data_IF_703871110391
#
_entry.id   IF_703871110391
#
_cell.length_a   1.000
_cell.length_b   1.000
_cell.length_c   1.000
_cell.angle_alpha   90.00
_cell.angle_beta   90.00
_cell.angle_gamma   90.00
#
_symmetry.space_group_name_H-M   'P 1'
#
loop_
_entity.id
_entity.type
_entity.pdbx_description
1 polymer ?
#
# COMPACT_ATOMS: atom_id res chain seq x y z
N UNK A 1 14.49 -11.05 -25.15
CA UNK A 1 15.14 -11.05 -23.97
C UNK A 1 16.69 -10.42 -24.26
N UNK A 2 17.22 -9.22 -23.96
CA UNK A 2 19.16 -9.42 -23.98
C UNK A 2 19.90 -9.58 -23.24
N UNK A 3 20.77 -10.14 -23.35
CA UNK A 3 21.70 -10.48 -22.42
C UNK A 3 23.35 -10.04 -22.91
N UNK A 4 23.43 -9.61 -21.82
CA UNK A 4 24.94 -9.01 -21.95
C UNK A 4 26.05 -10.96 -21.48
N UNK A 5 27.48 -10.38 -22.57
CA UNK A 5 28.61 -11.45 -21.60
C UNK A 5 30.00 -10.49 -21.67
N UNK A 6 30.61 -11.11 -20.49
CA UNK A 6 31.69 -10.35 -20.92
C UNK A 6 33.01 -11.19 -20.86
N UNK A 7 33.94 -10.98 -22.02
CA UNK A 7 34.86 -11.71 -22.53
C UNK A 7 35.90 -11.74 -21.82
N UNK A 8 37.40 -12.37 -22.19
CA UNK A 8 38.22 -12.31 -21.44
C UNK A 8 39.11 -11.52 -21.35
N UNK A 9 39.44 -10.31 -22.15
CA UNK A 9 39.53 -8.89 -21.67
C UNK A 9 38.68 -7.58 -21.76
N UNK A 10 37.56 -8.04 -21.05
CA UNK A 10 36.90 -7.33 -20.45
C UNK A 10 35.82 -6.41 -21.48
N UNK A 11 35.78 -7.28 -22.60
CA UNK A 11 34.49 -6.50 -23.93
C UNK A 11 33.76 -6.88 -23.27
N UNK A 12 32.73 -6.51 -23.85
CA UNK A 12 31.41 -6.75 -23.60
C UNK A 12 30.28 -6.92 -24.76
N UNK A 13 29.71 -7.58 -24.98
CA UNK A 13 28.99 -8.34 -26.06
C UNK A 13 27.35 -8.84 -25.94
N UNK A 14 26.33 -8.23 -26.61
CA UNK A 14 25.14 -8.54 -26.60
C UNK A 14 24.17 -9.55 -26.96
N UNK A 15 23.59 -10.19 -26.64
CA UNK A 15 22.88 -11.07 -27.72
C UNK A 15 21.51 -11.26 -27.28
N UNK A 16 20.62 -11.34 -28.41
CA UNK A 16 18.79 -11.34 -28.26
C UNK A 16 18.51 -13.06 -27.51
N UNK A 17 18.01 -13.78 -26.76
CA UNK A 17 17.68 -14.72 -26.15
C UNK A 17 16.03 -14.63 -26.30
N UNK A 18 15.39 -15.42 -27.13
CA UNK A 18 13.92 -16.02 -27.05
C UNK A 18 13.44 -16.46 -25.37
N UNK A 19 11.79 -16.79 -25.12
CA UNK A 19 11.53 -17.08 -23.57
C UNK A 19 11.95 -18.29 -23.65
N UNK A 20 11.67 -18.88 -24.34
CA UNK A 20 12.13 -20.75 -23.92
C UNK A 20 13.63 -21.05 -23.57
N UNK A 21 14.65 -19.82 -24.07
CA UNK A 21 15.77 -20.36 -24.56
C UNK A 21 16.67 -19.34 -23.27
N UNK A 22 15.88 -18.68 -22.58
CA UNK A 22 17.01 -18.12 -21.41
C UNK A 22 18.04 -18.66 -20.65
N UNK A 23 19.79 -18.53 -21.19
CA UNK A 23 20.43 -19.25 -19.97
C UNK A 23 20.74 -18.73 -18.70
N UNK A 24 20.69 -19.08 -17.71
CA UNK A 24 21.06 -18.72 -16.55
C UNK A 24 22.08 -17.64 -16.44
N UNK A 25 21.48 -16.41 -15.65
CA UNK A 25 22.10 -14.97 -15.92
C UNK A 25 22.51 -14.40 -14.45
N UNK A 26 22.75 -13.99 -14.29
CA UNK A 26 22.80 -12.78 -12.74
C UNK A 26 22.13 -11.13 -13.41
N UNK A 27 21.96 -10.37 -12.88
CA UNK A 27 21.20 -9.27 -12.91
C UNK A 27 21.33 -8.39 -11.78
N UNK A 28 21.32 -7.14 -12.60
CA UNK A 28 21.86 -5.82 -11.74
C UNK A 28 20.87 -4.58 -11.63
N UNK A 29 20.77 -4.62 -10.45
CA UNK A 29 19.92 -3.66 -9.88
C UNK A 29 20.47 -2.28 -9.22
N UNK A 30 20.38 -1.35 -10.21
CA UNK A 30 21.06 -0.08 -9.46
C UNK A 30 20.76 1.03 -9.80
N UNK A 31 20.53 1.84 -9.24
CA UNK A 31 20.83 3.62 -9.70
C UNK A 31 21.33 4.54 -10.82
N UNK A 32 20.49 5.16 -11.08
CA UNK A 32 21.03 5.73 -12.71
C UNK A 32 21.59 7.05 -12.20
N UNK A 33 22.58 6.88 -13.13
CA UNK A 33 23.01 8.84 -12.50
C UNK A 33 22.64 9.50 -13.55
N UNK A 34 23.63 10.32 -14.16
CA UNK A 34 23.31 11.64 -15.60
C UNK A 34 22.82 10.63 -16.14
N UNK A 35 21.97 11.19 -17.31
CA UNK A 35 21.58 10.30 -18.93
C UNK A 35 23.23 9.75 -19.63
N UNK A 36 24.02 11.06 -19.63
CA UNK A 36 25.34 10.73 -20.55
C UNK A 36 26.08 10.05 -19.82
N UNK A 37 25.74 9.50 -18.49
CA UNK A 37 27.02 8.58 -17.27
C UNK A 37 26.23 6.93 -17.84
N UNK A 38 25.07 7.05 -18.11
CA UNK A 38 24.59 5.78 -18.33
C UNK A 38 25.28 5.10 -19.85
N UNK A 39 25.47 3.66 -19.50
CA UNK A 39 25.74 3.08 -20.39
C UNK A 39 24.20 2.51 -21.01
N UNK A 40 24.12 2.55 -22.65
CA UNK A 40 22.74 2.71 -23.25
C UNK A 40 22.95 1.16 -24.11
N UNK A 41 22.15 0.62 -25.26
CA UNK A 41 21.90 -0.06 -25.56
C UNK A 41 22.77 0.09 -26.79
N UNK A 42 22.89 1.08 -27.65
CA UNK A 42 23.83 1.99 -28.82
C UNK A 42 25.12 1.56 -28.35
N UNK A 43 25.43 2.08 -26.75
CA UNK A 43 26.32 1.89 -26.85
C UNK A 43 27.62 0.86 -26.45
N UNK A 44 26.69 -0.07 -26.60
CA UNK A 44 27.25 -2.09 -26.39
C UNK A 44 27.24 -2.25 -27.88
N UNK A 45 26.25 -1.42 -28.82
CA UNK A 45 26.50 -1.96 -30.24
C UNK A 45 27.56 -1.49 -30.74
N UNK A 46 27.74 -0.21 -30.33
CA UNK A 46 28.69 0.81 -31.21
C UNK A 46 30.08 0.34 -30.34
N UNK A 47 30.23 -0.37 -29.97
CA UNK A 47 31.74 -0.80 -28.80
C UNK A 47 32.29 0.76 -28.29
N UNK A 48 30.92 1.36 -27.60
CA UNK A 48 31.58 2.57 -27.03
C UNK A 48 31.13 2.58 -25.49
N UNK A 49 31.29 4.09 -25.05
CA UNK A 49 30.67 4.56 -23.51
C UNK A 49 31.70 4.19 -22.47
N UNK A 50 33.26 3.02 -22.90
CA UNK A 50 33.96 2.84 -21.53
C UNK A 50 34.52 3.92 -20.61
N UNK A 51 34.31 5.34 -21.13
CA UNK A 51 34.14 6.02 -20.42
C UNK A 51 33.28 6.39 -19.24
N UNK A 52 32.22 6.47 -19.51
CA UNK A 52 31.18 6.62 -18.96
C UNK A 52 31.11 5.96 -17.27
N UNK A 53 30.57 6.56 -16.66
CA UNK A 53 30.67 5.95 -15.05
C UNK A 53 29.86 4.76 -14.72
N UNK A 54 29.16 4.63 -15.69
CA UNK A 54 27.80 2.93 -15.39
C UNK A 54 28.70 2.01 -16.55
N UNK A 55 29.66 2.32 -16.80
CA UNK A 55 30.36 1.26 -17.37
C UNK A 55 30.87 0.65 -16.45
N UNK A 56 31.40 1.06 -14.65
CA UNK A 56 32.09 0.37 -14.03
C UNK A 56 30.70 -0.50 -12.98
N UNK A 57 29.48 -0.18 -13.20
CA UNK A 57 28.68 -0.79 -12.98
C UNK A 57 28.19 -2.24 -13.48
N UNK A 58 28.71 -2.08 -15.13
CA UNK A 58 28.08 -2.97 -15.61
C UNK A 58 29.14 -3.87 -15.97
N UNK A 59 30.43 -3.29 -15.68
CA UNK A 59 31.69 -4.23 -15.57
C UNK A 59 31.69 -5.04 -14.38
N UNK A 60 31.44 -4.49 -12.82
CA UNK A 60 31.03 -5.48 -11.97
C UNK A 60 29.75 -6.46 -11.75
N UNK A 61 29.06 -6.46 -12.56
CA UNK A 61 27.87 -7.30 -12.54
C UNK A 61 28.49 -8.29 -13.51
N UNK A 62 29.35 -7.88 -14.54
CA UNK A 62 29.72 -9.24 -15.08
C UNK A 62 30.65 -10.15 -14.75
N UNK A 63 31.98 -9.23 -14.06
CA UNK A 63 32.99 -9.99 -13.30
C UNK A 63 32.28 -10.56 -12.17
N UNK A 64 30.91 -10.57 -11.35
CA UNK A 64 30.18 -11.06 -10.58
C UNK A 64 30.16 -12.17 -10.66
N UNK A 65 29.07 -12.21 -11.98
CA UNK A 65 28.32 -13.09 -12.60
C UNK A 65 29.58 -14.47 -13.35
N UNK A 66 30.53 -13.96 -13.59
CA UNK A 66 31.98 -14.64 -13.45
C UNK A 66 32.33 -15.38 -12.76
N UNK A 67 32.25 -14.71 -11.52
CA UNK A 67 32.84 -15.58 -10.08
C UNK A 67 31.90 -16.63 -9.44
N UNK A 68 30.53 -16.45 -10.08
CA UNK A 68 29.79 -17.49 -9.76
C UNK A 68 29.38 -18.56 -11.19
N UNK A 69 30.09 -18.95 -11.98
CA UNK A 69 30.03 -19.60 -13.02
C UNK A 69 28.75 -19.05 -14.38
N UNK A 70 28.78 -17.56 -13.86
CA UNK A 70 27.53 -17.38 -14.80
C UNK A 70 28.17 -16.20 -16.47
N UNK A 71 27.29 -17.03 -17.44
CA UNK A 71 28.03 -16.57 -18.45
C UNK A 71 27.39 -15.40 -19.15
N UNK A 72 26.35 -15.47 -18.54
CA UNK A 72 25.44 -14.02 -19.27
C UNK A 72 24.63 -13.43 -18.09
N UNK A 73 24.57 -12.10 -18.10
CA UNK A 73 23.77 -11.12 -16.99
C UNK A 73 22.96 -9.99 -17.49
N UNK A 74 22.19 -9.32 -17.13
CA UNK A 74 21.23 -8.28 -17.26
C UNK A 74 21.13 -7.05 -16.81
N UNK A 75 21.30 -6.09 -17.08
CA UNK A 75 21.34 -5.18 -16.36
C UNK A 75 20.38 -3.70 -17.70
N UNK A 76 19.22 -3.20 -17.06
CA UNK A 76 18.12 -2.51 -17.27
C UNK A 76 18.86 -1.14 -18.61
N UNK A 77 19.53 -0.61 -18.23
CA UNK A 77 20.14 0.32 -18.92
C UNK A 77 20.53 0.34 -20.47
N UNK A 78 21.49 -0.95 -20.52
CA UNK A 78 21.74 -1.26 -21.98
C UNK A 78 21.44 -2.93 -22.31
N UNK A 79 20.23 -3.44 -21.64
CA UNK A 79 20.12 -4.85 -22.29
C UNK A 79 18.33 -4.28 -22.88
N UNK A 80 17.89 -2.97 -22.93
CA UNK A 80 16.68 -3.07 -23.08
C UNK A 80 16.86 -1.64 -24.35
N UNK A 81 15.95 -2.33 -25.60
CA UNK A 81 16.59 -1.19 -26.94
C UNK A 81 15.17 -0.12 -26.63
N UNK A 82 15.47 0.72 -25.71
CA UNK A 82 14.57 2.17 -25.23
C UNK A 82 13.59 2.59 -26.76
N UNK A 83 14.69 3.32 -27.98
CA UNK A 83 14.47 3.75 -28.56
C UNK A 83 12.93 2.69 -29.86
N UNK A 84 13.03 1.07 -29.33
CA UNK A 84 12.13 0.53 -29.57
C UNK A 84 10.47 0.53 -28.94
N UNK A 85 9.61 0.85 -29.00
CA UNK A 85 8.23 1.15 -27.88
C UNK A 85 7.84 -0.30 -27.68
N UNK A 86 7.96 -0.93 -29.02
CA UNK A 86 7.53 -2.77 -28.36
C UNK A 86 8.36 -2.72 -27.69
N UNK A 87 9.91 -3.11 -28.00
CA UNK A 87 10.88 -3.63 -26.88
C UNK A 87 10.58 -3.14 -25.87
N UNK A 88 10.51 -1.67 -25.45
CA UNK A 88 10.31 -0.89 -23.74
C UNK A 88 9.05 -1.44 -23.74
N UNK A 89 7.81 -1.56 -24.38
CA UNK A 89 6.50 -2.18 -23.67
C UNK A 89 7.06 -3.78 -22.85
N UNK A 90 7.39 -4.52 -24.13
CA UNK A 90 7.68 -5.81 -23.72
C UNK A 90 8.48 -6.27 -22.60
N UNK A 91 9.47 -5.35 -22.10
CA UNK A 91 10.46 -4.97 -20.89
C UNK A 91 9.88 -4.71 -20.16
N UNK A 92 9.36 -3.16 -19.76
CA UNK A 92 8.48 -3.05 -18.87
C UNK A 92 6.96 -3.99 -17.92
N UNK A 93 6.44 -5.01 -19.25
CA UNK A 93 5.78 -5.81 -18.53
C UNK A 93 6.46 -7.12 -17.98
N UNK A 94 7.65 -7.20 -18.21
CA UNK A 94 8.58 -8.46 -18.30
C UNK A 94 9.22 -8.14 -17.35
N UNK A 95 9.95 -7.24 -16.48
CA UNK A 95 10.67 -6.67 -15.84
C UNK A 95 10.80 -7.62 -14.59
N UNK A 96 9.71 -8.20 -13.86
CA UNK A 96 9.43 -8.79 -12.46
C UNK A 96 9.70 -9.57 -12.74
N UNK A 97 9.23 -10.31 -14.03
CA UNK A 97 9.49 -11.87 -14.35
C UNK A 97 11.18 -11.99 -14.15
N UNK A 98 11.76 -11.19 -15.01
CA UNK A 98 13.34 -11.52 -15.63
C UNK A 98 14.32 -11.24 -14.05
N UNK A 99 13.49 -10.31 -13.50
CA UNK A 99 14.20 -10.56 -11.84
C UNK A 99 13.91 -12.01 -10.85
N UNK A 100 12.87 -11.87 -10.98
CA UNK A 100 12.39 -13.47 -10.92
C UNK A 100 12.81 -14.84 -11.00
N UNK A 101 13.32 -14.94 -12.20
CA UNK A 101 14.26 -15.55 -13.05
C UNK A 101 16.11 -15.87 -12.50
N UNK A 102 16.04 -14.74 -12.11
CA UNK A 102 17.51 -14.68 -12.12
C UNK A 102 18.59 -15.34 -10.90
N UNK A 103 19.53 -15.86 -11.10
CA UNK A 103 20.06 -16.90 -10.37
C UNK A 103 20.77 -15.95 -8.80
N UNK A 104 21.05 -14.60 -9.31
CA UNK A 104 21.82 -13.81 -8.39
C UNK A 104 21.10 -12.17 -9.32
N UNK A 105 20.43 -11.44 -8.29
CA UNK A 105 20.31 -9.83 -8.05
C UNK A 105 21.43 -9.27 -7.26
N UNK A 106 22.38 -8.77 -8.39
CA UNK A 106 23.38 -7.85 -7.27
C UNK A 106 23.06 -6.39 -7.54
N UNK A 107 23.01 -5.95 -6.06
CA UNK A 107 22.44 -4.25 -5.74
C UNK A 107 23.37 -4.01 -5.60
N UNK A 108 23.98 -2.59 -6.82
CA UNK A 108 24.80 -2.15 -6.39
C UNK A 108 25.10 -0.68 -5.97
N UNK A 109 25.20 -0.42 -4.48
CA UNK A 109 25.02 0.98 -4.49
C UNK A 109 26.17 2.28 -4.05
N UNK A 110 25.93 3.07 -5.18
CA UNK A 110 27.07 3.66 -5.52
C UNK A 110 27.20 5.05 -4.84
N UNK A 111 26.43 5.18 -3.75
CA UNK A 111 26.32 6.06 -2.64
C UNK A 111 26.75 5.71 -1.60
N UNK A 112 27.08 4.25 -1.42
CA UNK A 112 27.65 3.43 -0.05
C UNK A 112 29.00 3.18 -0.43
N UNK A 113 29.68 3.69 0.84
CA UNK A 113 31.31 3.31 0.83
C UNK A 113 31.19 2.20 2.11
N UNK A 114 32.13 1.38 2.00
CA UNK A 114 31.95 0.69 3.07
C UNK A 114 33.24 0.82 3.63
N UNK A 115 34.69 1.33 3.19
CA UNK A 115 35.78 1.71 3.32
C UNK A 115 36.00 3.25 4.24
N UNK A 116 35.80 3.96 5.55
CA UNK A 116 36.55 5.21 5.87
C UNK A 116 37.59 4.85 6.22
N UNK A 117 39.15 5.64 5.58
CA UNK A 117 40.28 5.80 6.15
C UNK A 117 39.79 6.83 7.40
N UNK A 118 40.39 6.83 8.27
CA UNK A 118 39.76 7.42 9.50
C UNK A 118 41.25 7.57 9.59
N UNK A 119 41.62 9.30 9.99
CA UNK A 119 43.07 10.01 10.23
C UNK A 119 43.64 9.41 11.67
N UNK A 120 42.77 8.54 12.49
CA UNK A 120 43.28 8.00 13.79
C UNK A 120 43.81 6.63 14.05
N UNK A 121 42.97 5.69 12.84
CA UNK A 121 43.52 4.29 12.82
C UNK A 121 42.16 3.56 13.15
N UNK A 122 41.64 4.09 14.25
CA UNK A 122 40.62 3.01 14.32
C UNK A 122 39.37 2.83 13.42
N UNK A 123 38.96 1.20 12.59
CA UNK A 123 38.48 1.09 12.14
C UNK A 123 37.05 0.84 12.46
N UNK A 124 36.18 1.96 12.92
CA UNK A 124 34.67 1.33 12.98
C UNK A 124 33.86 2.72 12.04
N UNK A 125 33.72 1.46 10.72
CA UNK A 125 32.74 2.02 9.59
C UNK A 125 31.20 1.87 10.02
N UNK A 126 30.58 2.15 9.88
CA UNK A 126 29.09 2.04 10.35
C UNK A 126 28.42 2.48 8.94
N UNK A 127 28.67 1.78 7.45
CA UNK A 127 28.21 1.57 6.81
C UNK A 127 26.83 1.57 6.61
N UNK A 128 25.79 0.88 7.64
CA UNK A 128 24.63 0.85 7.72
C UNK A 128 23.91 2.29 7.45
N UNK A 129 24.73 2.82 8.23
CA UNK A 129 24.12 4.36 8.22
C UNK A 129 23.85 5.09 6.84
N UNK A 130 25.13 5.01 6.33
CA UNK A 130 25.29 5.33 4.45
C UNK A 130 24.10 4.39 3.79
N UNK A 131 24.01 2.90 4.17
CA UNK A 131 23.05 1.86 3.82
C UNK A 131 21.16 2.81 3.85
N UNK A 132 21.00 3.23 4.98
CA UNK A 132 20.13 3.72 4.91
C UNK A 132 19.38 4.95 4.45
N UNK A 133 20.18 5.79 4.45
CA UNK A 133 20.22 6.80 3.32
C UNK A 133 20.38 6.75 1.80
N UNK A 134 20.53 5.46 1.30
CA UNK A 134 21.24 5.07 0.13
C UNK A 134 19.83 5.56 -0.82
N UNK A 135 20.03 6.43 -2.07
CA UNK A 135 19.25 6.61 -3.00
C UNK A 135 18.25 5.37 -3.36
N UNK A 136 18.82 4.17 -3.53
CA UNK A 136 18.74 3.22 -4.28
C UNK A 136 17.05 2.72 -3.73
N UNK A 137 16.57 2.84 -2.12
CA UNK A 137 15.61 2.89 -1.19
C UNK A 137 14.65 4.04 -1.54
N UNK A 138 14.81 4.83 -2.33
CA UNK A 138 14.13 5.96 -2.88
C UNK A 138 13.86 5.92 -4.04
N UNK A 139 13.99 4.87 -4.87
CA UNK A 139 13.57 4.56 -6.28
C UNK A 139 12.50 3.76 -6.51
N UNK A 140 11.04 4.02 -7.62
CA UNK A 140 10.27 3.44 -8.09
C UNK A 140 10.19 2.22 -8.08
N UNK A 141 11.42 1.45 -9.20
CA UNK A 141 11.85 0.23 -9.36
C UNK A 141 12.40 -1.11 -8.90
N UNK A 142 13.47 -0.47 -8.37
CA UNK A 142 13.77 -0.73 -7.17
C UNK A 142 13.42 -1.63 -6.14
N UNK A 143 12.22 -1.31 -6.30
CA UNK A 143 10.65 -2.32 -5.47
C UNK A 143 10.34 -3.53 -5.69
N UNK A 144 10.47 -3.55 -7.39
CA UNK A 144 10.20 -4.62 -8.35
C UNK A 144 11.95 -5.64 -7.78
N UNK A 145 12.94 -4.99 -8.08
CA UNK A 145 14.33 -5.52 -7.54
C UNK A 145 14.67 -6.08 -6.65
N UNK A 146 13.90 -5.46 -5.60
CA UNK A 146 13.97 -5.87 -3.85
C UNK A 146 13.06 -7.59 -3.99
N UNK A 147 12.46 -7.58 -4.54
CA UNK A 147 10.79 -8.32 -4.29
C UNK A 147 10.65 -8.92 -4.87
N UNK A 148 11.22 -9.19 -6.22
CA UNK A 148 10.87 -10.41 -7.45
C UNK A 148 12.31 -11.48 -7.30
N UNK A 149 13.20 -11.04 -7.00
CA UNK A 149 14.36 -12.14 -6.87
C UNK A 149 14.73 -12.94 -5.75
N UNK A 150 14.42 -14.16 -5.69
CA UNK A 150 15.26 -15.05 -4.42
C UNK A 150 16.35 -14.67 -3.37
N UNK A 151 17.37 -14.21 -4.71
CA UNK A 151 18.85 -14.32 -4.08
C UNK A 151 19.32 -13.01 -4.50
N UNK A 152 18.89 -11.64 -3.19
CA UNK A 152 20.23 -10.21 -3.43
C UNK A 152 20.92 -10.19 -2.68
N UNK A 153 22.17 -9.43 -3.47
CA UNK A 153 23.27 -9.41 -2.50
C UNK A 153 23.60 -7.58 -2.60
N UNK A 154 23.89 -7.04 -1.38
CA UNK A 154 23.63 -5.64 -1.87
C UNK A 154 25.87 -5.21 -1.48
N UNK A 155 26.09 -4.03 -2.26
CA UNK A 155 27.52 -4.06 -2.27
C UNK A 155 27.70 -2.88 -2.57
N UNK A 156 29.03 -2.53 -1.98
CA UNK A 156 29.03 -0.74 -1.90
C UNK A 156 29.68 -0.48 -2.97
N UNK A 157 29.72 0.77 -3.12
CA UNK A 157 30.66 1.45 -4.02
C UNK A 157 31.99 0.90 -4.77
N UNK A 158 32.96 0.97 -3.36
CA UNK A 158 34.55 0.21 -2.94
C UNK A 158 34.01 -1.46 -3.37
N UNK A 159 33.02 -1.73 -3.90
CA UNK A 159 33.31 -3.19 -4.33
C UNK A 159 33.18 -4.39 -3.23
N UNK A 160 32.65 -3.60 -1.96
CA UNK A 160 32.65 -4.73 -0.65
C UNK A 160 31.40 -5.12 -0.68
N UNK A 161 31.14 -6.31 -0.27
CA UNK A 161 29.76 -7.40 0.34
C UNK A 161 29.35 -6.91 1.99
N UNK A 162 28.10 -6.63 1.71
CA UNK A 162 27.00 -5.81 2.45
C UNK A 162 26.44 -6.82 3.32
N UNK A 163 25.98 -8.05 2.52
CA UNK A 163 25.36 -8.52 3.40
C UNK A 163 24.10 -9.05 2.26
N UNK A 164 23.35 -10.33 2.21
CA UNK A 164 22.19 -10.88 1.37
C UNK A 164 21.08 -10.00 2.06
N UNK A 165 19.71 -10.34 1.11
CA UNK A 165 18.69 -9.66 1.44
C UNK A 165 17.89 -11.01 2.58
N UNK A 166 18.42 -11.88 2.69
CA UNK A 166 17.97 -12.53 4.02
C UNK A 166 18.67 -12.55 4.88
N UNK A 167 20.18 -11.49 5.13
CA UNK A 167 20.83 -11.33 6.30
C UNK A 167 20.60 -9.89 6.95
N UNK A 168 19.78 -8.97 6.05
CA UNK A 168 19.58 -8.16 5.92
C UNK A 168 17.92 -7.45 6.21
N UNK A 169 17.38 -8.60 6.36
CA UNK A 169 16.09 -8.57 6.39
C UNK A 169 15.16 -7.36 7.51
N UNK A 170 15.55 -7.34 8.41
CA UNK A 170 15.37 -6.67 9.49
C UNK A 170 15.77 -5.28 9.14
N UNK A 171 17.27 -4.99 8.86
CA UNK A 171 17.06 -3.94 8.48
C UNK A 171 16.71 -3.52 7.39
N UNK A 172 16.17 -3.98 6.63
CA UNK A 172 15.46 -3.88 4.95
C UNK A 172 14.00 -3.31 5.62
N UNK A 173 13.42 -3.88 6.78
CA UNK A 173 12.04 -3.47 7.22
C UNK A 173 12.09 -2.65 7.90
N UNK A 174 13.12 -1.92 8.72
CA UNK A 174 13.83 -0.87 9.37
C UNK A 174 13.28 0.64 8.39
N UNK A 175 14.13 0.07 7.02
CA UNK A 175 14.02 1.29 6.09
C UNK A 175 12.93 1.56 4.81
N UNK A 176 12.00 0.31 4.70
CA UNK A 176 10.58 0.04 3.67
C UNK A 176 9.74 -0.24 4.32
N UNK A 177 9.64 -0.73 5.29
CA UNK A 177 8.60 -1.20 6.15
C UNK A 177 7.48 -2.33 5.34
N UNK A 178 8.74 -3.07 4.42
CA UNK A 178 8.28 -4.14 4.19
C UNK A 178 8.26 -5.33 4.55
N UNK A 179 7.27 -6.36 5.24
CA UNK A 179 7.15 -7.28 6.27
C UNK A 179 8.37 -8.22 5.75
N UNK A 180 9.29 -8.63 6.59
CA UNK A 180 10.54 -9.55 6.22
C UNK A 180 9.74 -10.84 5.98
N UNK A 181 8.37 -11.58 5.87
CA UNK A 181 7.38 -12.42 5.24
C UNK A 181 7.42 -12.16 4.01
N UNK A 182 7.90 -11.25 3.67
CA UNK A 182 7.46 -10.49 2.11
C UNK A 182 9.29 -10.42 1.55
N UNK A 183 10.18 -9.66 1.84
CA UNK A 183 11.74 -10.04 1.93
C UNK A 183 12.09 -11.30 1.45
N UNK A 184 11.37 -12.40 2.57
CA UNK A 184 12.09 -13.49 3.00
C UNK A 184 11.22 -14.39 1.26
N UNK A 185 10.47 -13.99 0.34
CA UNK A 185 9.67 -14.36 -0.52
C UNK A 185 8.66 -15.09 -0.67
N UNK A 186 7.63 -14.98 0.58
CA UNK A 186 6.37 -15.19 1.06
C UNK A 186 5.25 -14.82 -0.35
N UNK A 187 4.46 -15.08 -0.77
CA UNK A 187 4.02 -14.65 -1.98
C UNK A 187 3.38 -13.56 -2.19
N UNK A 188 3.71 -12.86 -3.30
CA UNK A 188 3.01 -11.13 -2.79
C UNK A 188 1.09 -11.63 -2.91
N UNK A 189 1.14 -12.14 -3.13
CA UNK A 189 -1.19 -12.48 -3.17
C UNK A 189 -1.43 -12.26 -2.06
N UNK A 190 -0.19 -12.78 -1.01
CA UNK A 190 -1.17 -12.78 0.59
C UNK A 190 -1.07 -11.91 0.98
N UNK A 191 -0.63 -10.67 0.47
CA UNK A 191 -0.50 -8.98 1.58
C UNK A 191 -2.04 -8.64 0.31
N UNK A 192 -2.20 -7.82 1.23
CA UNK A 192 -3.51 -7.09 0.99
C UNK A 192 -3.27 -6.01 0.02
N UNK A 193 -4.47 -5.54 -0.87
CA UNK A 193 -3.90 -4.58 -1.90
C UNK A 193 -3.14 -3.09 -1.34
N UNK A 194 -3.50 -2.72 -0.36
CA UNK A 194 -3.65 -1.73 0.29
C UNK A 194 -2.05 -1.55 0.79
N UNK A 195 -1.49 -2.78 1.37
CA UNK A 195 -0.60 -3.16 2.15
C UNK A 195 0.71 -3.44 1.01
N UNK A 196 0.26 -3.64 -0.33
CA UNK A 196 1.45 -3.75 -1.06
C UNK A 196 1.72 -2.15 -1.93
N UNK A 197 0.56 -1.08 -2.29
CA UNK A 197 0.87 0.01 -2.57
C UNK A 197 1.39 1.06 -1.32
N UNK A 198 1.25 0.41 0.02
CA UNK A 198 2.25 1.44 0.93
C UNK A 198 3.43 0.80 0.81
N UNK A 199 3.93 -0.08 -0.18
CA UNK A 199 5.62 -0.14 0.15
C UNK A 199 6.22 0.65 -1.02
N UNK A 200 5.59 1.51 -1.26
CA UNK A 200 5.88 2.67 -2.82
C UNK A 200 5.88 3.93 -1.77
N UNK A 201 5.39 3.77 -0.72
CA UNK A 201 5.97 5.13 0.18
C UNK A 201 7.42 5.79 0.31
N UNK A 202 7.58 6.78 -0.07
CA UNK A 202 8.77 7.58 -0.01
C UNK A 202 9.78 6.91 -1.10
N UNK A 203 8.96 6.45 -2.20
CA UNK A 203 9.82 6.17 -3.63
C UNK A 203 8.81 7.21 -4.54
N UNK A 204 10.59 6.97 -5.68
CA UNK A 204 10.20 8.11 -6.52
C UNK A 204 10.75 7.39 -8.01
N UNK A 205 9.84 8.12 -9.08
CA UNK A 205 10.26 7.58 -10.71
C UNK A 205 10.92 9.22 -11.48
N UNK A 206 11.59 9.07 -12.63
CA UNK A 206 11.69 10.22 -13.07
C UNK A 206 10.96 10.36 -14.11
N UNK A 207 9.82 9.74 -14.60
CA UNK A 207 8.91 9.48 -15.32
C UNK A 207 7.73 9.68 -14.35
N UNK A 208 6.97 10.41 -14.56
CA UNK A 208 5.69 10.88 -13.96
C UNK A 208 4.66 9.06 -13.70
N UNK A 209 4.38 8.49 -14.83
CA UNK A 209 3.53 7.66 -15.24
C UNK A 209 4.29 6.23 -14.62
N UNK A 210 5.67 6.09 -14.59
CA UNK A 210 6.48 4.93 -13.77
C UNK A 210 6.03 4.54 -12.52
N UNK A 211 5.04 5.72 -11.54
CA UNK A 211 4.69 5.64 -10.48
C UNK A 211 3.83 4.35 -10.52
N UNK A 212 3.04 4.41 -11.45
CA UNK A 212 2.48 2.62 -12.03
C UNK A 212 3.26 1.88 -12.52
N UNK A 213 4.14 1.75 -13.39
CA UNK A 213 4.40 0.95 -14.37
C UNK A 213 5.43 0.35 -13.19
N UNK A 214 6.39 0.58 -12.65
CA UNK A 214 6.96 -0.03 -11.23
C UNK A 214 6.27 -0.64 -10.46
N UNK A 215 4.80 -0.45 -10.74
CA UNK A 215 4.09 -1.66 -9.72
C UNK A 215 3.23 -2.93 -10.31
N UNK A 216 3.58 -2.82 -11.75
CA UNK A 216 3.05 -3.82 -12.61
C UNK A 216 3.31 -5.62 -12.18
N UNK A 217 4.51 -6.15 -11.96
CA UNK A 217 5.16 -7.32 -11.01
C UNK A 217 4.13 -7.40 -10.19
N UNK A 218 4.74 -6.66 -8.97
CA UNK A 218 3.64 -6.48 -7.73
C UNK A 218 2.63 -6.97 -7.45
N UNK A 219 1.40 -6.25 -8.46
CA UNK A 219 0.38 -7.10 -8.39
C UNK A 219 -0.19 -7.96 -9.19
N UNK A 220 0.83 -8.30 -10.10
CA UNK A 220 0.72 -9.02 -11.28
C UNK A 220 -0.18 -8.55 -12.34
N UNK A 221 -0.05 -7.81 -12.97
CA UNK A 221 -0.82 -6.89 -14.24
C UNK A 221 -0.11 -6.33 -14.98
N UNK A 222 -0.54 -6.67 -16.41
CA UNK A 222 -0.20 -5.91 -17.80
C UNK A 222 -0.29 -4.78 -18.29
N UNK A 223 0.01 -3.28 -18.52
CA UNK A 223 -0.13 -2.19 -19.07
C UNK A 223 0.47 -2.31 -20.26
N UNK A 224 0.13 -1.54 -21.50
CA UNK A 224 0.84 -0.99 -22.30
C UNK A 224 1.38 0.16 -21.76
N UNK A 225 2.38 0.93 -21.83
CA UNK A 225 2.81 2.11 -21.43
C UNK A 225 2.92 3.19 -22.24
N UNK A 226 2.19 4.62 -21.77
CA UNK A 226 1.43 5.36 -22.84
C UNK A 226 2.63 6.11 -22.55
N UNK A 227 3.60 6.91 -22.94
CA UNK A 227 4.62 8.06 -22.94
C UNK A 227 3.83 9.35 -23.04
N UNK A 228 4.04 10.13 -21.48
CA UNK A 228 3.67 11.37 -21.14
C UNK A 228 1.88 10.88 -20.89
N UNK A 229 1.46 9.88 -20.32
CA UNK A 229 0.30 10.03 -20.08
C UNK A 229 0.11 10.25 -18.09
N UNK A 230 1.07 10.86 -18.08
CA UNK A 230 0.84 11.75 -16.03
C UNK A 230 0.37 10.62 -15.07
N UNK A 231 0.99 10.71 -14.09
CA UNK A 231 0.89 9.86 -12.83
C UNK A 231 -0.26 9.34 -12.51
N UNK A 232 -1.71 10.05 -12.41
CA UNK A 232 -2.79 9.82 -12.15
C UNK A 232 -3.61 9.12 -12.95
N UNK A 233 -3.66 9.03 -14.32
CA UNK A 233 -4.10 8.43 -15.72
C UNK A 233 -3.70 7.34 -15.24
N UNK A 234 -2.28 6.82 -15.03
CA UNK A 234 -1.50 5.40 -15.17
C UNK A 234 -1.35 4.71 -14.14
N UNK A 235 -1.84 5.79 -12.23
CA UNK A 235 -2.34 4.70 -11.40
C UNK A 235 -3.83 4.64 -11.72
N UNK A 236 -4.34 4.92 -12.53
CA UNK A 236 -5.85 4.75 -12.43
C UNK A 236 -6.22 3.39 -13.54
N UNK A 237 -5.58 3.73 -14.90
CA UNK A 237 -5.65 2.13 -15.37
C UNK A 237 -5.00 0.85 -14.51
N UNK A 238 -4.09 1.20 -13.83
CA UNK A 238 -3.74 0.29 -13.12
C UNK A 238 -4.50 -0.37 -11.79
N UNK A 239 -5.25 0.12 -10.93
CA UNK A 239 -6.08 0.09 -10.59
C UNK A 239 -7.41 -0.59 -10.87
N UNK A 240 -7.38 -0.22 -12.28
CA UNK A 240 -8.34 -1.27 -12.91
C UNK A 240 -8.23 -2.28 -13.08
N UNK A 241 -6.87 -2.64 -13.40
CA UNK A 241 -6.60 -3.80 -14.14
C UNK A 241 -6.08 -4.53 -13.04
N UNK A 242 -5.97 -3.97 -11.36
CA UNK A 242 -6.02 -4.96 -10.34
C UNK A 242 -7.19 -5.21 -10.10
N UNK A 243 -8.28 -4.23 -10.25
CA UNK A 243 -9.63 -4.67 -10.31
C UNK A 243 -9.87 -5.46 -10.86
N UNK A 244 -10.10 -6.08 -12.10
CA UNK A 244 -10.62 -6.87 -13.27
C UNK A 244 -9.94 -8.25 -12.82
N UNK A 245 -8.87 -8.73 -12.36
CA UNK A 245 -8.15 -9.58 -11.82
C UNK A 245 -8.50 -10.02 -10.06
N UNK A 246 -9.00 -9.26 -9.63
CA UNK A 246 -9.79 -9.33 -8.55
C UNK A 246 -11.48 -8.89 -8.13
N UNK A 247 -12.39 -9.50 -8.94
CA UNK A 247 -13.83 -9.51 -9.05
C UNK A 247 -14.68 -9.40 -7.30
N UNK A 248 -14.02 -9.51 -6.51
CA UNK A 248 -14.37 -9.54 -5.21
C UNK A 248 -13.77 -8.27 -4.35
N UNK A 249 -12.57 -7.89 -5.23
CA UNK A 249 -12.28 -6.32 -4.63
C UNK A 249 -13.00 -4.90 -5.51
N UNK A 250 -14.00 -5.34 -6.57
CA UNK A 250 -14.83 -4.30 -6.95
C UNK A 250 -15.44 -3.33 -5.96
N UNK A 251 -16.09 -3.54 -5.13
CA UNK A 251 -16.40 -3.34 -4.03
C UNK A 251 -15.42 -2.22 -3.77
N UNK A 252 -14.55 -2.15 -3.93
CA UNK A 252 -13.62 -1.08 -3.09
C UNK A 252 -13.17 -0.22 -4.10
N UNK A 253 -12.77 -0.45 -5.32
CA UNK A 253 -11.99 0.14 -5.84
C UNK A 253 -13.13 1.63 -7.12
N UNK A 254 -14.29 1.30 -7.43
CA UNK A 254 -14.95 2.27 -7.84
C UNK A 254 -15.37 3.54 -6.99
N UNK A 255 -14.60 4.57 -6.58
CA UNK A 255 -15.12 5.85 -6.74
C UNK A 255 -13.80 6.84 -6.10
N UNK A 256 -13.35 7.33 -6.65
CA UNK A 256 -12.47 8.47 -6.52
C UNK A 256 -13.20 9.16 -7.31
N UNK A 257 -13.94 9.93 -6.76
CA UNK A 257 -15.51 11.30 -6.63
C UNK A 257 -14.24 12.49 -6.28
N UNK A 258 -14.33 13.65 -6.76
CA UNK A 258 -14.27 14.69 -6.08
C UNK A 258 -14.37 14.74 -4.89
N UNK A 259 -13.68 15.63 -4.14
CA UNK A 259 -13.55 16.02 -2.65
C UNK A 259 -15.41 16.00 -1.76
N UNK A 260 -16.41 16.48 -2.66
CA UNK A 260 -17.96 16.22 -2.55
C UNK A 260 -18.12 14.80 -2.46
N UNK A 261 -17.80 13.88 -3.82
CA UNK A 261 -18.23 12.44 -3.85
C UNK A 261 -17.36 11.38 -3.08
N UNK A 262 -15.74 12.03 -2.74
CA UNK A 262 -15.78 11.07 -1.87
C UNK A 262 -16.33 11.34 -0.26
N UNK A 263 -16.82 12.47 0.35
CA UNK A 263 -17.42 12.72 1.40
C UNK A 263 -18.50 11.92 1.45
N UNK A 264 -19.23 11.99 0.77
CA UNK A 264 -20.80 10.89 0.37
C UNK A 264 -20.15 9.57 0.33
N UNK A 265 -19.55 9.08 0.05
CA UNK A 265 -18.81 7.83 -0.35
C UNK A 265 -18.68 7.14 0.84
N UNK A 266 -17.76 7.60 1.89
CA UNK A 266 -17.08 7.12 2.77
C UNK A 266 -18.38 6.89 4.06
N UNK A 267 -19.49 8.42 4.19
CA UNK A 267 -21.03 8.54 4.72
C UNK A 267 -21.59 7.37 4.63
N UNK A 268 -21.63 7.00 3.54
CA UNK A 268 -22.57 5.66 3.26
C UNK A 268 -22.11 4.40 3.40
N UNK A 269 -20.57 4.39 3.22
CA UNK A 269 -19.85 3.57 3.66
C UNK A 269 -20.47 3.22 4.92
N UNK A 270 -20.76 3.82 6.27
CA UNK A 270 -21.01 3.41 7.42
C UNK A 270 -22.92 2.64 7.29
N UNK A 271 -23.45 3.26 7.03
CA UNK A 271 -24.60 2.18 5.76
C UNK A 271 -24.25 0.75 6.10
N UNK A 272 -25.27 -0.05 6.83
CA UNK A 272 -25.49 -0.91 6.37
C UNK A 272 -26.87 -1.74 6.56
N UNK A 273 -27.51 -2.49 5.67
CA UNK A 273 -29.08 -2.43 5.29
C UNK A 273 -30.04 -2.65 6.40
N UNK A 274 -29.32 -3.64 7.31
CA UNK A 274 -30.33 -3.25 8.88
C UNK A 274 -30.16 -2.99 9.67
N UNK A 275 -29.39 -1.71 9.66
CA UNK A 275 -29.23 -0.26 10.55
C UNK A 275 -30.00 -0.36 11.32
N UNK A 276 -31.76 0.13 10.93
CA UNK A 276 -32.96 0.33 11.38
C UNK A 276 -33.97 -0.78 11.71
N UNK A 277 -33.33 -1.93 11.26
CA UNK A 277 -34.54 -3.16 11.57
C UNK A 277 -34.52 -3.68 12.72
N UNK A 278 -34.28 -3.46 13.89
CA UNK A 278 -34.67 -3.74 15.12
C UNK A 278 -35.46 -2.73 15.79
N UNK A 279 -35.21 -1.42 15.08
CA UNK A 279 -36.05 -0.27 15.63
C UNK A 279 -37.57 -0.35 14.97
N UNK A 280 -37.42 -0.60 13.45
CA UNK A 280 -38.22 -0.94 12.98
C UNK A 280 -39.71 -2.00 13.55
N UNK A 281 -38.84 -3.35 13.41
CA UNK A 281 -39.59 -4.34 14.16
C UNK A 281 -40.43 -4.36 15.10
N UNK A 282 -39.76 -3.57 16.33
CA UNK A 282 -40.66 -3.44 17.57
C UNK A 282 -41.80 -2.66 17.34
N UNK A 283 -42.71 -3.67 18.23
CA UNK A 283 -43.94 -3.15 17.93
C UNK A 283 -44.35 -1.55 18.68
N UNK A 284 -44.93 -0.68 17.98
CA UNK A 284 -45.00 0.59 19.01
C UNK A 284 -46.32 0.34 20.23
N UNK A 285 -45.88 1.17 21.27
CA UNK A 285 -46.56 1.03 22.43
C UNK A 285 -47.83 1.62 21.97
N UNK A 286 -48.63 0.08 22.56
CA UNK A 286 -50.00 0.50 22.63
C UNK A 286 -50.92 1.95 22.89
N UNK A 287 -51.88 2.48 22.52
CA UNK A 287 -52.86 4.05 23.11
C UNK A 287 -52.65 3.78 24.91
N UNK A 288 -51.84 4.59 25.51
CA UNK A 288 -52.23 4.80 27.07
C UNK A 288 -50.54 3.73 27.51
N UNK A 289 -50.42 3.49 26.95
CA UNK A 289 -49.16 2.26 27.23
C UNK A 289 -47.54 3.04 27.67
N UNK A 290 -46.59 2.88 28.61
CA UNK A 290 -45.64 3.47 28.14
C UNK A 290 -45.41 4.79 28.54
N UNK A 291 -46.77 5.56 29.17
CA UNK A 291 -46.23 7.13 29.46
C UNK A 291 -46.03 7.52 30.73
N UNK A 292 -46.30 6.57 32.02
CA UNK A 292 -45.80 6.72 33.37
C UNK A 292 -44.73 6.62 33.01
N UNK A 293 -43.31 6.65 32.34
CA UNK A 293 -42.01 6.28 32.35
C UNK A 293 -41.55 7.98 32.34
N UNK A 294 -42.22 8.50 32.09
CA UNK A 294 -42.04 10.46 31.53
C UNK A 294 -42.00 10.74 32.69
N UNK A 295 -42.96 10.57 33.63
CA UNK A 295 -42.89 11.01 34.90
C UNK A 295 -41.88 10.09 36.12
N UNK A 296 -41.55 8.63 35.59
CA UNK A 296 -40.53 8.19 36.64
C UNK A 296 -39.44 8.91 37.26
N UNK A 297 -39.64 8.98 38.79
CA UNK A 297 -38.33 9.91 39.22
C UNK A 297 -36.89 9.60 38.76
N UNK A 298 -36.71 8.11 38.49
CA UNK A 298 -35.57 8.25 37.90
C UNK A 298 -35.14 8.83 36.40
N UNK A 299 -35.94 8.23 35.60
CA UNK A 299 -36.21 8.72 34.46
C UNK A 299 -36.22 10.43 34.21
N UNK A 300 -36.50 11.19 35.06
CA UNK A 300 -36.63 12.52 35.09
C UNK A 300 -35.33 13.18 35.58
N UNK A 301 -34.91 12.49 36.41
CA UNK A 301 -33.23 12.45 37.55
C UNK A 301 -32.37 12.33 36.08
N UNK A 302 -32.64 11.26 35.56
CA UNK A 302 -31.59 10.71 34.11
C UNK A 302 -31.60 12.06 33.26
N UNK A 303 -32.82 12.90 33.22
CA UNK A 303 -32.90 14.01 31.87
C UNK A 303 -32.75 15.14 32.36
N UNK A 304 -32.37 15.35 33.63
CA UNK A 304 -31.94 17.01 34.10
C UNK A 304 -30.78 17.01 33.61
N UNK A 305 -30.10 18.48 33.22
CA UNK A 305 -28.89 18.55 32.41
C UNK A 305 -27.79 19.23 33.64
N UNK A 306 -28.36 19.90 34.84
CA UNK A 306 -27.82 20.52 35.56
C UNK A 306 -26.54 19.89 36.41
N UNK A 307 -26.43 18.77 36.49
CA UNK A 307 -25.16 18.23 37.42
C UNK A 307 -24.26 17.64 36.02
N UNK A 308 -23.34 18.60 35.99
CA UNK A 308 -22.05 18.55 35.28
C UNK A 308 -21.00 18.35 35.60
N UNK A 309 -20.73 17.79 36.82
CA UNK A 309 -19.99 17.34 37.92
C UNK A 309 -19.96 15.87 38.01
N UNK A 310 -19.34 15.34 37.17
CA UNK A 310 -18.60 13.62 37.62
C UNK A 310 -19.52 12.70 37.66
N UNK A 311 -20.27 12.08 36.55
CA UNK A 311 -20.72 10.39 36.95
C UNK A 311 -21.39 10.09 34.96
N UNK A 312 -21.00 8.99 34.80
CA UNK A 312 -21.74 8.35 33.41
C UNK A 312 -23.08 8.03 33.75
N UNK A 313 -23.68 9.14 32.76
CA UNK A 313 -25.40 8.61 32.59
C UNK A 313 -25.96 7.94 31.96
N UNK A 314 -25.80 6.67 32.58
CA UNK A 314 -26.54 5.69 31.69
C UNK A 314 -27.94 4.86 32.80
N UNK A 315 -29.09 5.46 31.68
CA UNK A 315 -29.79 4.39 32.38
C UNK A 315 -30.60 3.43 32.51
N UNK A 316 -30.53 2.22 33.50
CA UNK A 316 -30.76 0.78 33.30
C UNK A 316 -32.43 0.40 33.82
N UNK A 317 -32.56 -0.15 32.61
CA UNK A 317 -34.42 -1.01 32.37
C UNK A 317 -34.59 -1.98 32.77
N UNK A 318 -34.51 -2.26 33.71
CA UNK A 318 -34.76 -4.16 33.80
C UNK A 318 -36.33 -4.59 33.97
N UNK A 319 -36.65 -5.66 33.65
CA UNK A 319 -37.79 -6.73 33.76
C UNK A 319 -38.14 -8.01 33.07
N UNK A 320 -38.86 -8.99 32.99
CA UNK A 320 -38.82 -9.93 32.51
C UNK A 320 -39.06 -10.47 31.04
N UNK A 321 -37.97 -11.59 30.78
CA UNK A 321 -38.88 -11.52 29.39
C UNK A 321 -40.07 -10.75 28.94
N UNK A 322 -40.92 -10.23 28.02
CA UNK A 322 -41.66 -10.16 27.39
C UNK A 322 -42.52 -8.85 28.26
N UNK A 323 -41.59 -8.45 29.02
CA UNK A 323 -42.34 -7.14 29.70
C UNK A 323 -42.28 -5.99 29.00
N UNK A 324 -42.13 -5.91 27.33
CA UNK A 324 -42.35 -4.69 26.76
C UNK A 324 -41.16 -3.49 26.71
N UNK A 325 -40.09 -3.79 27.23
CA UNK A 325 -38.78 -2.96 27.65
C UNK A 325 -38.24 -2.38 26.11
N UNK A 326 -37.99 -3.67 24.93
CA UNK A 326 -37.77 -2.82 23.91
C UNK A 326 -39.15 -1.82 23.14
N UNK A 327 -40.09 -2.17 23.31
CA UNK A 327 -41.50 -1.49 23.12
C UNK A 327 -41.52 -0.05 24.10
N UNK A 328 -40.73 0.03 25.14
CA UNK A 328 -40.85 1.52 25.87
C UNK A 328 -39.35 1.98 25.28
N UNK A 329 -38.52 1.07 24.96
CA UNK A 329 -37.29 2.23 24.57
C UNK A 329 -37.37 2.86 23.38
N UNK A 330 -38.65 1.74 22.51
CA UNK A 330 -39.27 2.68 21.14
C UNK A 330 -40.29 3.89 21.26
N UNK A 331 -40.78 3.76 22.31
CA UNK A 331 -41.66 4.83 22.80
C UNK A 331 -40.86 6.25 23.51
N UNK A 332 -39.39 5.99 24.01
CA UNK A 332 -39.19 6.68 24.85
C UNK A 332 -38.18 7.76 23.91
N UNK A 333 -37.78 7.15 22.64
CA UNK A 333 -36.92 7.79 21.29
C UNK A 333 -37.55 7.99 20.52
N UNK A 334 -39.31 7.78 20.56
CA UNK A 334 -39.95 8.69 19.90
C UNK A 334 -40.41 10.05 20.87
N UNK A 335 -40.61 10.09 21.95
CA UNK A 335 -40.84 11.14 23.17
C UNK A 335 -39.70 11.72 22.67
N UNK A 336 -38.23 11.51 22.47
CA UNK A 336 -36.92 12.48 22.68
C UNK A 336 -36.97 12.98 21.42
N UNK A 337 -37.10 12.19 20.15
CA UNK A 337 -37.16 12.71 18.88
C UNK A 337 -38.06 13.99 19.04
N UNK A 338 -39.46 13.84 19.40
CA UNK A 338 -40.72 14.60 19.08
C UNK A 338 -40.41 15.92 19.85
N UNK A 339 -39.82 15.97 20.88
CA UNK A 339 -39.12 16.89 21.62
C UNK A 339 -37.91 17.21 21.69
N UNK A 340 -36.68 16.96 20.44
CA UNK A 340 -35.53 17.72 20.37
C UNK A 340 -35.72 19.05 20.00
N UNK A 341 -34.71 20.01 20.84
CA UNK A 341 -34.25 20.93 20.61
C UNK A 341 -33.55 21.15 19.00
N UNK A 342 -33.78 21.92 18.17
CA UNK A 342 -32.08 22.11 17.25
C UNK A 342 -31.28 22.06 17.19
N UNK A 343 -31.02 22.67 18.56
CA UNK A 343 -29.25 21.86 19.14
C UNK A 343 -28.99 20.74 19.28
N UNK A 344 -29.58 19.76 19.38
CA UNK A 344 -29.72 18.71 19.75
C UNK A 344 -29.40 17.74 18.96
N UNK A 345 -28.45 16.40 19.12
CA UNK A 345 -28.64 15.59 18.43
C UNK A 345 -28.70 14.34 18.87
N UNK A 346 -30.05 13.98 18.27
CA UNK A 346 -30.45 12.51 19.01
C UNK A 346 -29.84 11.31 17.98
N UNK A 347 -29.35 10.24 18.62
CA UNK A 347 -28.77 9.50 18.06
C UNK A 347 -29.39 7.67 18.61
N UNK A 348 -29.76 6.98 17.43
CA UNK A 348 -29.48 5.34 18.25
C UNK A 348 -29.18 4.13 18.34
N UNK A 349 -29.02 3.37 18.64
CA UNK A 349 -28.68 2.17 17.92
C UNK A 349 -29.53 0.79 18.75
N UNK A 350 -30.50 0.00 18.23
CA UNK A 350 -30.90 -0.71 18.67
C UNK A 350 -30.43 -2.40 18.51
N UNK A 351 -29.50 -2.93 19.45
CA UNK A 351 -28.85 -4.03 19.27
C UNK A 351 -30.21 -5.36 19.17
N UNK A 352 -29.82 -6.33 18.08
CA UNK A 352 -30.86 -7.57 18.08
C UNK A 352 -30.15 -8.75 18.17
N UNK A 353 -30.10 -9.31 19.30
CA UNK A 353 -30.01 -10.73 19.34
C UNK A 353 -30.12 -11.65 18.33
N UNK A 354 -30.89 -11.47 17.08
CA UNK A 354 -31.92 -12.47 16.50
C UNK A 354 -31.82 -12.13 15.03
N UNK A 355 -30.90 -10.94 15.26
CA UNK A 355 -30.49 -9.95 13.67
C UNK A 355 -29.17 -10.63 13.16
N UNK A 356 -28.75 -10.19 12.18
CA UNK A 356 -27.15 -10.10 11.29
C UNK A 356 -26.16 -9.82 12.44
N UNK A 357 -25.01 -10.07 11.95
CA UNK A 357 -23.74 -9.84 12.62
C UNK A 357 -23.97 -8.30 12.82
N UNK A 358 -23.72 -7.33 11.97
CA UNK A 358 -23.64 -6.05 12.43
C UNK A 358 -24.83 -5.79 13.37
N UNK A 359 -25.79 -6.32 13.62
CA UNK A 359 -27.36 -5.83 14.57
C UNK A 359 -26.68 -6.39 16.06
N UNK A 360 -25.61 -6.95 16.07
CA UNK A 360 -25.25 -7.75 17.53
C UNK A 360 -23.99 -7.19 17.93
N UNK A 361 -23.09 -6.02 17.01
CA UNK A 361 -21.69 -6.03 17.71
C UNK A 361 -21.80 -4.24 17.99
N UNK A 362 -20.76 -3.67 18.80
CA UNK A 362 -19.97 -2.95 19.01
C UNK A 362 -19.72 -2.11 17.71
N UNK A 363 -19.50 -2.62 16.70
CA UNK A 363 -19.28 -1.98 15.18
C UNK A 363 -19.57 -2.11 14.43
N UNK A 364 -21.35 -2.48 14.56
CA UNK A 364 -22.65 -2.19 13.95
C UNK A 364 -23.22 -0.78 15.24
N UNK A 365 -22.34 -1.09 15.95
CA UNK A 365 -23.77 0.24 16.60
C UNK A 365 -22.39 1.66 16.35
N UNK A 366 -21.28 1.27 16.59
CA UNK A 366 -19.89 2.45 16.20
C UNK A 366 -20.66 2.89 14.57
N UNK A 367 -20.32 2.46 13.60
CA UNK A 367 -21.12 2.97 12.41
C UNK A 367 -22.29 3.33 11.99
N UNK A 368 -23.65 2.86 12.68
CA UNK A 368 -25.16 3.80 13.33
C UNK A 368 -24.95 4.62 13.89
N UNK A 369 -23.99 5.00 14.65
CA UNK A 369 -23.99 6.17 15.63
C UNK A 369 -23.11 7.22 14.79
N UNK A 370 -21.86 7.34 14.06
CA UNK A 370 -21.52 7.86 13.37
C UNK A 370 -21.61 8.00 12.66
N UNK A 371 -22.91 7.23 11.44
CA UNK A 371 -23.48 8.05 10.13
C UNK A 371 -24.76 8.87 10.53
N UNK A 372 -25.52 8.48 11.51
CA UNK A 372 -26.65 9.84 12.75
C UNK A 372 -25.82 10.70 12.80
N UNK A 373 -24.61 11.03 13.58
CA UNK A 373 -23.88 11.86 13.96
C UNK A 373 -23.77 12.64 12.79
N UNK A 374 -22.62 12.21 11.94
CA UNK A 374 -22.36 12.54 10.77
C UNK A 374 -23.81 13.41 9.28
N UNK A 375 -24.79 12.52 9.34
CA UNK A 375 -25.95 13.28 8.53
C UNK A 375 -26.38 14.32 9.39
N UNK A 376 -26.58 14.26 10.67
CA UNK A 376 -27.48 15.86 11.12
C UNK A 376 -26.76 16.82 11.70
N UNK A 377 -25.32 16.77 11.86
CA UNK A 377 -23.99 17.50 11.74
C UNK A 377 -23.22 17.96 10.30
N UNK A 378 -23.80 18.42 9.50
CA UNK A 378 -22.64 17.79 8.25
C UNK A 378 -21.35 18.75 8.46
N UNK A 379 -21.50 20.01 8.72
CA UNK A 379 -20.12 20.53 9.63
C UNK A 379 -18.96 19.86 10.19
N UNK A 380 -19.08 18.52 10.77
CA UNK A 380 -18.38 17.16 11.08
C UNK A 380 -17.63 16.54 10.02
N UNK A 381 -18.59 16.41 8.56
CA UNK A 381 -17.43 15.67 7.59
C UNK A 381 -16.42 16.14 7.32
N UNK A 382 -16.16 17.44 7.59
CA UNK A 382 -14.77 17.38 7.02
C UNK A 382 -13.33 16.51 7.71
N UNK A 383 -14.17 16.09 8.72
CA UNK A 383 -12.82 14.98 9.98
C UNK A 383 -12.91 13.45 9.09
N UNK A 384 -13.96 13.25 8.02
CA UNK A 384 -13.40 12.03 7.14
C UNK A 384 -12.42 12.19 6.35
N UNK A 385 -11.93 13.60 5.91
CA UNK A 385 -11.01 14.10 5.17
C UNK A 385 -9.86 13.61 5.91
N UNK A 386 -9.37 14.04 6.92
CA UNK A 386 -8.26 13.83 7.65
C UNK A 386 -7.97 11.98 7.80
N UNK A 387 -9.11 11.57 7.80
CA UNK A 387 -8.88 9.74 8.25
C UNK A 387 -8.46 9.14 7.12
N UNK A 388 -8.72 9.74 5.52
CA UNK A 388 -8.51 9.55 4.61
C UNK A 388 -7.34 9.71 4.16
N UNK A 389 -6.38 10.15 4.79
CA UNK A 389 -4.95 11.02 4.02
C UNK A 389 -4.24 10.00 5.23
N UNK A 390 -4.27 9.52 6.20
CA UNK A 390 -3.77 8.77 7.24
C UNK A 390 -3.45 7.62 7.48
N UNK A 391 -4.69 6.59 7.12
CA UNK A 391 -4.72 4.72 6.91
C UNK A 391 -5.72 4.76 5.98
N UNK A 392 -6.06 5.29 4.54
CA UNK A 392 -7.28 5.19 4.02
C UNK A 392 -8.31 4.89 4.99
N UNK A 393 -9.59 5.60 4.19
CA UNK A 393 -10.89 4.87 5.03
C UNK A 393 -11.11 3.65 4.90
N UNK A 394 -11.49 2.47 5.85
CA UNK A 394 -11.87 1.35 6.01
C UNK A 394 -13.19 1.70 6.90
N UNK A 395 -14.05 0.86 7.32
CA UNK A 395 -15.23 1.03 8.15
C UNK A 395 -14.76 0.01 9.36
N UNK A 396 -13.30 -0.91 8.97
CA UNK A 396 -13.17 -1.59 10.37
C UNK A 396 -11.79 -0.47 11.20
N UNK A 397 -11.37 0.65 10.41
CA UNK A 397 -10.47 1.53 10.89
C UNK A 397 -10.93 2.67 11.61
N UNK A 398 -12.35 2.69 12.22
CA UNK A 398 -13.05 3.78 13.04
C UNK A 398 -13.25 2.49 14.19
#
# INVERSE_FOLDING_TARGET
MYLLRLGTRGELSLSKHEYDNVPPYAILSHTWGAEDDELTFDDIKGGSGKDKAGYQKVLFCGRRAQEEDLSSFWVDSCCINRPNLTELSEAINSMFRWYSQAMKCYVYLSDVTALKRGSTGDIACNWKDAFRKSRWFTRGWTLQELLAPQNVEFWSRDGQFLGTKQELSKLLHEITSIPESALCGAPLSTFSINERFRWTAGRNTTRREDNAYCLLGIFGVFLPPIPGEEREHALGRLRDEIAKRNPSSMMVIKREETVPGRRESSLESLKFEQMDTRRITVRDAMAKTCGWMLQHHAYVAWRRKDDYTGGRRILWIAGKPGAGKSTLMKYLHQVAKDNKKDDEIIVSFFFNARGDTLEKTTLGMYRALLFQILTEAPHLQPLLDQYSQCSGWTVEGL
#
